data_IF_024666457585
#
_entry.id   IF_024666457585
#
_cell.length_a   1.000
_cell.length_b   1.000
_cell.length_c   1.000
_cell.angle_alpha   90.00
_cell.angle_beta   90.00
_cell.angle_gamma   90.00
#
_symmetry.space_group_name_H-M   'P 1'
#
loop_
_entity.id
_entity.type
_entity.pdbx_description
1 polymer ?
#
# COMPACT_ATOMS: atom_id res chain seq x y z
N UNK A 1 -9.12 -11.28 3.40
CA UNK A 1 -9.91 -11.58 3.33
C UNK A 1 -10.96 -10.61 2.61
N UNK A 2 -10.57 -9.55 1.97
CA UNK A 2 -11.41 -8.02 1.39
C UNK A 2 -11.30 -7.59 0.01
N UNK A 3 -10.87 -9.00 -0.88
CA UNK A 3 -10.74 -8.70 -2.54
C UNK A 3 -12.16 -9.17 -3.22
N UNK A 4 -13.17 -9.38 -2.54
CA UNK A 4 -14.36 -9.13 -2.89
C UNK A 4 -15.11 -7.89 -2.64
N UNK A 5 -14.76 -7.33 -1.76
CA UNK A 5 -15.88 -5.94 -1.55
C UNK A 5 -16.19 -4.89 -2.50
N UNK A 6 -17.19 -4.48 -1.94
CA UNK A 6 -16.92 -3.13 -3.33
C UNK A 6 -15.85 -2.01 -2.98
N UNK A 7 -15.11 -1.82 -2.10
CA UNK A 7 -13.73 -1.67 -1.18
C UNK A 7 -13.00 -2.04 -2.44
N UNK A 8 -12.52 -3.28 -2.35
CA UNK A 8 -11.43 -3.39 -3.65
C UNK A 8 -11.78 -3.09 -4.67
N UNK A 9 -12.63 -3.23 -4.87
CA UNK A 9 -13.17 -3.34 -6.13
C UNK A 9 -12.95 -1.14 -6.78
N UNK A 10 -13.41 -0.66 -5.78
CA UNK A 10 -13.22 0.54 -6.38
C UNK A 10 -11.94 0.88 -6.95
N UNK A 11 -11.84 2.06 -7.57
CA UNK A 11 -10.74 2.59 -8.04
C UNK A 11 -9.59 3.08 -7.03
N UNK A 12 -8.08 2.67 -7.46
CA UNK A 12 -7.26 3.49 -6.31
C UNK A 12 -7.40 4.73 -5.86
N UNK A 13 -8.61 5.81 -6.49
CA UNK A 13 -8.22 7.20 -6.62
C UNK A 13 -9.34 7.22 -5.36
N UNK A 14 -10.51 6.68 -5.51
CA UNK A 14 -11.65 6.54 -4.25
C UNK A 14 -11.14 5.81 -3.30
N UNK A 15 -10.77 4.62 -3.68
CA UNK A 15 -10.25 4.46 -1.93
C UNK A 15 -9.59 5.39 -1.37
N UNK A 16 -8.41 6.20 -1.71
CA UNK A 16 -7.88 7.37 -0.95
C UNK A 16 -8.72 8.28 -0.87
N UNK A 17 -9.18 8.97 -1.61
CA UNK A 17 -10.40 10.09 -0.93
C UNK A 17 -11.21 9.35 0.45
N UNK A 18 -11.85 8.35 0.41
CA UNK A 18 -12.49 7.82 1.08
C UNK A 18 -11.98 7.32 2.30
N UNK A 19 -10.99 6.60 2.04
CA UNK A 19 -10.07 6.89 3.57
C UNK A 19 -9.37 8.04 4.21
N UNK A 20 -9.07 9.00 3.40
CA UNK A 20 -8.20 10.56 3.51
C UNK A 20 -9.88 11.23 4.41
N UNK A 21 -10.87 10.85 4.09
CA UNK A 21 -12.04 11.21 4.89
C UNK A 21 -12.46 10.53 6.15
N UNK A 22 -12.59 9.60 6.11
CA UNK A 22 -12.58 8.36 7.21
C UNK A 22 -11.67 9.43 8.49
N UNK A 23 -10.14 9.30 8.24
CA UNK A 23 -9.04 9.41 8.42
C UNK A 23 -8.18 10.26 9.08
N UNK A 24 -8.41 11.27 7.88
CA UNK A 24 -7.17 12.94 8.01
C UNK A 24 -7.54 13.67 8.95
N UNK A 25 -8.94 13.83 9.11
CA UNK A 25 -9.87 14.89 10.11
C UNK A 25 -9.70 14.37 11.52
N UNK A 26 -9.88 13.43 12.14
CA UNK A 26 -10.12 12.99 13.88
C UNK A 26 -8.73 12.46 13.66
N UNK A 27 -7.95 12.45 12.47
CA UNK A 27 -6.46 12.17 13.16
C UNK A 27 -5.48 13.52 13.38
N UNK A 28 -6.17 14.74 12.78
CA UNK A 28 -5.55 15.90 12.97
C UNK A 28 -5.68 16.79 13.83
N UNK A 29 -6.26 16.49 15.35
CA UNK A 29 -6.11 16.39 16.71
C UNK A 29 -5.46 16.18 17.64
N UNK A 30 -4.36 15.43 16.70
CA UNK A 30 -3.42 14.26 17.28
C UNK A 30 -1.97 15.03 17.11
N UNK A 31 -1.48 15.99 17.60
CA UNK A 31 -0.03 16.42 16.98
C UNK A 31 1.02 15.49 16.85
N UNK A 32 0.99 14.83 17.39
CA UNK A 32 1.98 13.30 17.69
C UNK A 32 1.99 12.91 16.03
N UNK A 33 0.76 12.64 15.26
CA UNK A 33 0.52 11.85 14.29
C UNK A 33 0.41 12.76 13.04
N UNK A 34 1.33 12.39 12.46
CA UNK A 34 1.97 12.82 11.17
C UNK A 34 1.27 12.34 9.70
N UNK A 35 0.79 11.12 9.96
CA UNK A 35 0.23 10.69 8.89
C UNK A 35 -0.34 8.93 9.05
N UNK A 36 -1.34 8.15 7.79
CA UNK A 36 -1.57 6.73 8.05
C UNK A 36 -0.71 6.31 6.87
N UNK A 37 0.12 5.14 7.36
CA UNK A 37 0.21 3.45 6.32
C UNK A 37 -1.08 2.62 6.36
N UNK A 38 -1.60 2.34 5.69
CA UNK A 38 -2.91 1.76 6.01
C UNK A 38 -1.99 0.24 4.59
N UNK A 39 -1.89 -0.82 5.09
CA UNK A 39 -1.16 -2.00 4.15
C UNK A 39 -2.11 -3.00 4.51
N UNK A 40 -2.47 -2.81 3.13
CA UNK A 40 -3.20 -5.37 3.14
C UNK A 40 -2.13 -5.93 3.44
N UNK A 41 -2.22 -7.03 3.94
CA UNK A 41 -1.77 -8.31 3.77
C UNK A 41 -2.01 -8.63 2.20
N UNK A 42 -0.93 -9.94 1.73
CA UNK A 42 -0.99 -10.50 0.54
C UNK A 42 -2.37 -10.93 0.23
N UNK A 43 -2.77 -10.48 -1.12
CA UNK A 43 -3.90 -11.01 -1.60
C UNK A 43 -3.83 -11.32 -3.01
N UNK A 44 -4.49 -12.86 -3.25
CA UNK A 44 -3.95 -13.20 -4.95
C UNK A 44 -5.32 -12.23 -5.61
N UNK A 45 -4.24 -11.84 -6.51
CA UNK A 45 -5.00 -10.76 -7.53
C UNK A 45 -5.68 -11.58 -8.79
N UNK A 46 -6.69 -11.00 -9.11
CA UNK A 46 -7.63 -11.20 -10.17
C UNK A 46 -8.49 -10.84 -10.22
N UNK A 47 -9.02 -9.33 -10.09
CA UNK A 47 -10.20 -8.81 -10.09
C UNK A 47 -9.68 -7.37 -9.87
N UNK A 48 -9.81 -6.34 -11.11
CA UNK A 48 -9.52 -5.21 -11.27
C UNK A 48 -8.22 -4.45 -11.57
N UNK A 49 -7.35 -5.44 -12.49
CA UNK A 49 -6.05 -5.04 -12.69
C UNK A 49 -6.37 -4.73 -14.29
N UNK A 50 -6.19 -3.71 -14.92
CA UNK A 50 -5.87 -4.00 -16.38
C UNK A 50 -4.83 -4.90 -16.55
N UNK A 51 -5.22 -5.33 -17.77
CA UNK A 51 -4.42 -7.08 -18.30
C UNK A 51 -3.03 -6.12 -18.58
N UNK A 52 -1.96 -6.21 -18.19
CA UNK A 52 -0.44 -5.43 -18.22
C UNK A 52 0.07 -4.88 -16.70
N UNK A 53 -0.77 -4.80 -15.70
CA UNK A 53 -0.27 -3.44 -14.61
C UNK A 53 -0.21 -4.71 -13.81
N UNK A 54 0.63 -4.97 -13.62
CA UNK A 54 0.64 -5.88 -12.40
C UNK A 54 1.44 -5.14 -11.29
N UNK A 55 1.63 -4.21 -11.42
CA UNK A 55 2.57 -2.99 -10.47
C UNK A 55 1.83 -1.42 -10.86
N UNK A 56 1.09 -0.84 -10.00
CA UNK A 56 0.18 0.30 -9.89
C UNK A 56 0.42 0.98 -8.88
N UNK A 57 0.74 2.47 -9.29
CA UNK A 57 0.75 3.75 -8.28
C UNK A 57 0.02 4.69 -8.78
N UNK A 58 -0.74 5.20 -7.89
CA UNK A 58 -1.66 6.28 -8.44
C UNK A 58 -1.34 7.82 -6.78
N UNK A 59 -0.86 8.53 -7.45
CA UNK A 59 -1.08 9.72 -6.84
C UNK A 59 -2.08 10.89 -6.78
N UNK A 60 -2.29 11.27 -5.72
CA UNK A 60 -3.48 12.22 -5.31
C UNK A 60 -3.80 13.33 -4.33
N UNK A 61 -4.09 14.54 -4.47
CA UNK A 61 -3.79 15.37 -3.29
C UNK A 61 -4.04 14.43 -1.80
N UNK A 62 -5.18 13.80 -1.54
CA UNK A 62 -4.80 13.10 -0.08
C UNK A 62 -3.76 12.31 0.28
N UNK A 63 -3.26 11.63 -1.05
CA UNK A 63 -2.32 10.52 -0.66
C UNK A 63 -1.95 10.19 -2.07
N UNK A 64 -1.31 8.56 -1.14
CA UNK A 64 -0.27 7.58 -2.40
C UNK A 64 -1.25 6.63 -2.45
N UNK A 65 -1.94 5.64 -3.03
CA UNK A 65 -2.10 4.49 -3.42
C UNK A 65 -0.75 3.71 -3.95
N UNK A 66 -0.40 2.45 -3.63
CA UNK A 66 0.73 1.26 -4.30
C UNK A 66 -0.19 0.00 -4.25
N UNK A 67 0.42 -0.51 -5.22
CA UNK A 67 0.07 -1.98 -5.60
C UNK A 67 1.24 -2.18 -6.21
N UNK A 68 1.91 -4.23 -5.34
CA UNK A 68 3.12 -4.28 -5.85
C UNK A 68 3.08 -5.57 -5.79
N UNK A 69 3.36 -6.84 -6.80
CA UNK A 69 3.63 -8.03 -6.76
C UNK A 69 4.77 -8.22 -6.42
N UNK A 70 4.41 -9.13 -4.82
CA UNK A 70 5.10 -9.44 -3.77
C UNK A 70 5.81 -11.47 -4.45
N UNK A 71 4.45 -11.55 -5.64
CA UNK A 71 5.17 -13.41 -6.36
C UNK A 71 4.12 -13.15 -6.62
N UNK A 72 4.59 -14.24 -7.44
CA UNK A 72 3.40 -14.32 -8.58
C UNK A 72 1.83 -14.38 -8.21
N UNK A 73 1.29 -14.00 -8.84
CA UNK A 73 -0.34 -13.34 -8.76
C UNK A 73 -0.59 -13.01 -6.83
N UNK A 74 0.58 -12.44 -6.21
CA UNK A 74 0.28 -12.33 -4.93
C UNK A 74 0.83 -10.80 -4.62
N UNK A 75 -0.53 -10.14 -4.76
CA UNK A 75 -0.13 -8.39 -4.05
C UNK A 75 -0.39 -7.66 -3.39
N UNK A 76 0.19 -6.82 -2.59
CA UNK A 76 0.61 -5.58 -1.81
C UNK A 76 0.02 -4.68 -2.14
N UNK A 77 -0.97 -4.22 -1.58
CA UNK A 77 -1.62 -2.93 -1.58
C UNK A 77 -1.00 -1.78 -0.43
N UNK A 78 -0.54 -0.85 -0.60
CA UNK A 78 -0.46 0.10 0.33
C UNK A 78 -1.49 1.31 0.34
N UNK A 79 -1.92 2.13 0.93
CA UNK A 79 -2.43 3.73 0.93
C UNK A 79 -1.78 4.62 1.89
N UNK A 80 -0.72 5.88 1.69
CA UNK A 80 -0.64 6.65 2.31
C UNK A 80 -1.12 7.72 2.40
N UNK A 81 -1.50 8.15 3.79
CA UNK A 81 -2.28 9.60 3.82
C UNK A 81 -1.25 10.43 5.05
N UNK A 82 -0.72 11.13 4.24
CA UNK A 82 -0.06 12.41 4.80
C UNK A 82 -1.04 13.00 5.64
N UNK A 83 -0.96 13.35 7.17
CA UNK A 83 -2.07 13.79 7.82
C UNK A 83 -2.23 15.47 8.15
N UNK A 84 -0.62 15.63 7.31
CA UNK A 84 -0.53 17.32 7.76
C UNK A 84 0.37 17.20 6.32
N UNK A 85 0.47 19.31 5.80
CA UNK A 85 1.18 19.08 4.78
C UNK A 85 2.33 19.04 4.79
N UNK A 86 3.04 19.23 6.09
CA UNK A 86 4.83 19.15 6.01
C UNK A 86 5.14 17.22 6.53
N UNK A 87 3.83 16.54 6.66
CA UNK A 87 4.41 14.91 6.49
C UNK A 87 4.42 14.27 4.75
N UNK A 88 4.13 15.41 3.89
CA UNK A 88 3.96 15.27 2.84
C UNK A 88 5.58 14.17 1.81
N UNK A 89 6.54 15.12 2.58
CA UNK A 89 8.09 14.08 1.97
C UNK A 89 8.24 12.89 2.83
N UNK A 90 7.67 12.64 3.63
CA UNK A 90 7.79 11.29 4.32
C UNK A 90 6.75 10.62 3.36
N UNK A 91 5.57 10.89 3.37
CA UNK A 91 4.76 10.11 2.65
C UNK A 91 5.36 9.18 0.95
N UNK A 92 5.96 10.49 0.42
CA UNK A 92 6.84 10.12 -1.11
C UNK A 92 8.13 9.22 -0.37
N UNK A 93 8.72 9.49 0.61
CA UNK A 93 10.11 8.69 0.62
C UNK A 93 8.89 7.49 1.28
N UNK A 94 8.08 6.87 2.78
CA UNK A 94 7.63 5.35 2.46
C UNK A 94 7.21 4.59 0.99
N UNK A 95 6.03 6.02 -0.18
CA UNK A 95 6.00 5.19 -1.18
C UNK A 95 7.21 4.86 -1.76
N UNK A 96 8.38 5.36 -2.04
CA UNK A 96 9.68 4.98 -2.63
C UNK A 96 10.04 3.79 -2.06
N UNK A 97 10.07 3.94 -0.67
CA UNK A 97 10.54 2.58 0.45
C UNK A 97 9.80 1.27 -0.18
N UNK A 98 8.55 1.26 0.20
CA UNK A 98 7.73 0.21 -0.73
C UNK A 98 7.43 -0.48 -2.13
N UNK A 99 7.50 0.81 -2.89
CA UNK A 99 8.26 0.53 -3.79
C UNK A 99 9.37 -0.32 -4.65
N UNK A 100 10.44 -0.68 -3.75
CA UNK A 100 11.38 -1.06 -3.76
C UNK A 100 11.43 -2.50 -3.03
N UNK A 101 10.28 -2.55 -2.27
CA UNK A 101 10.17 -3.76 -1.81
C UNK A 101 10.68 -5.02 -1.95
N UNK A 102 10.00 -5.38 -3.47
CA UNK A 102 10.55 -6.76 -3.91
C UNK A 102 12.11 -6.77 -4.37
N UNK A 103 12.68 -5.69 -3.93
CA UNK A 103 14.31 -5.24 -4.26
C UNK A 103 14.70 -6.20 -2.67
N UNK A 104 14.61 -5.82 -1.66
CA UNK A 104 15.08 -6.24 -0.39
C UNK A 104 14.15 -7.23 0.56
N UNK A 105 13.14 -7.14 -0.03
CA UNK A 105 12.28 -7.97 1.34
C UNK A 105 13.05 -9.60 1.21
N UNK A 106 13.16 -10.18 0.24
CA UNK A 106 14.12 -11.51 0.08
C UNK A 106 15.89 -11.42 1.13
N UNK A 107 16.31 -10.01 0.76
CA UNK A 107 17.77 -10.08 1.99
C UNK A 107 17.31 -10.00 3.22
N UNK A 108 15.83 -9.11 3.89
CA UNK A 108 16.04 -8.58 5.05
C UNK A 108 15.08 -10.16 5.84
N UNK A 109 14.24 -11.32 4.85
CA UNK A 109 14.26 -12.23 5.45
C UNK A 109 15.44 -13.21 4.97
N UNK A 110 16.14 -13.50 4.29
CA UNK A 110 17.08 -14.14 4.54
C UNK A 110 18.38 -13.49 5.96
N UNK A 111 18.53 -12.63 6.07
CA UNK A 111 19.39 -12.02 7.39
C UNK A 111 18.51 -12.70 8.79
N UNK A 112 16.67 -12.72 8.97
CA UNK A 112 16.65 -13.47 9.79
C UNK A 112 16.45 -14.78 9.58
N UNK A 113 16.41 -15.55 9.08
CA UNK A 113 16.92 -16.94 8.83
C UNK A 113 15.35 -17.61 8.47
N UNK A 114 14.59 -16.29 7.40
CA UNK A 114 13.62 -16.66 6.72
C UNK A 114 13.83 -16.87 5.52
N UNK A 115 12.96 -18.31 5.05
CA UNK A 115 12.99 -18.23 2.99
C UNK A 115 12.18 -17.23 2.60
N UNK A 116 12.61 -17.28 1.22
CA UNK A 116 12.17 -15.84 0.20
C UNK A 116 10.55 -16.06 -0.15
N UNK A 117 10.02 -14.95 -0.14
CA UNK A 117 8.31 -14.95 0.18
C UNK A 117 7.89 -15.62 -0.80
N UNK A 118 8.73 -16.14 -2.12
CA UNK A 118 8.00 -16.63 -3.00
C UNK A 118 7.94 -18.04 -2.97
N UNK A 119 8.72 -18.52 -1.77
CA UNK A 119 8.96 -20.04 -1.17
C UNK A 119 7.98 -20.36 -0.54
N UNK A 120 7.07 -19.18 -0.13
CA UNK A 120 6.25 -19.66 1.64
C UNK A 120 5.18 -19.33 0.92
N UNK A 121 4.71 -20.85 0.39
CA UNK A 121 3.25 -21.18 -0.02
C UNK A 121 2.22 -20.87 1.09
N UNK A 122 1.14 -20.97 0.66
CA UNK A 122 -0.01 -20.91 1.75
C UNK A 122 -0.66 -22.38 1.16
#
# INVERSE_FOLDING_TARGET
>A
MFAFTSWAQAAPADRISALAELLVEPLAEHQHVCGVIYSSGLAAGGYGAQPGTLDDTVETVPGVFLRREQAQFLFRELIILPVRPEARELATAWAAAYSSEPSWLDEDLAMCGMPPLGVIRP
#
